data_IF_944924986554
#
_entry.id   IF_944924986554
#
_cell.length_a   1.000
_cell.length_b   1.000
_cell.length_c   1.000
_cell.angle_alpha   90.00
_cell.angle_beta   90.00
_cell.angle_gamma   90.00
#
_symmetry.space_group_name_H-M   'P 1'
#
loop_
_entity.id
_entity.type
_entity.pdbx_description
1 polymer ?
#
# COMPACT_ATOMS: atom_id res chain seq x y z
N UNK A 1 -38.10 -66.75 -12.44
CA UNK A 1 -37.89 -68.30 -11.71
C UNK A 1 -36.70 -67.65 -10.58
N UNK A 2 -37.33 -68.07 -9.25
CA UNK A 2 -37.03 -68.62 -8.39
C UNK A 2 -35.66 -69.07 -8.36
N UNK A 3 -35.25 -68.89 -7.23
CA UNK A 3 -35.25 -69.90 -6.25
C UNK A 3 -33.99 -69.34 -5.10
N UNK A 4 -34.96 -68.85 -3.78
CA UNK A 4 -33.74 -68.97 -2.18
C UNK A 4 -33.13 -70.47 -1.83
N UNK A 5 -32.26 -70.43 -0.81
CA UNK A 5 -32.44 -71.27 0.63
C UNK A 5 -31.08 -70.08 1.21
N UNK A 6 -31.20 -70.03 2.79
CA UNK A 6 -31.74 -70.70 3.97
C UNK A 6 -30.33 -71.21 4.14
N UNK A 7 -29.89 -70.56 5.24
CA UNK A 7 -29.28 -70.78 6.66
C UNK A 7 -28.79 -71.52 7.24
N UNK A 8 -28.14 -70.79 8.51
CA UNK A 8 -27.89 -71.57 9.88
C UNK A 8 -26.87 -70.96 10.76
N UNK A 9 -27.38 -70.41 11.83
CA UNK A 9 -26.96 -70.59 13.10
C UNK A 9 -25.50 -70.07 13.48
N UNK A 10 -25.40 -69.13 14.48
CA UNK A 10 -24.27 -68.85 15.51
C UNK A 10 -24.17 -70.38 16.56
N UNK A 11 -22.43 -70.14 16.95
CA UNK A 11 -22.93 -68.84 18.41
C UNK A 11 -21.75 -68.41 18.97
N UNK A 12 -22.08 -67.30 19.77
CA UNK A 12 -21.65 -66.46 20.86
C UNK A 12 -20.08 -66.79 21.44
N UNK A 13 -19.75 -65.90 21.33
CA UNK A 13 -18.41 -65.49 22.10
C UNK A 13 -18.23 -64.32 22.59
N UNK A 14 -18.07 -63.87 23.67
CA UNK A 14 -18.04 -62.69 24.71
C UNK A 14 -16.81 -62.53 24.87
N UNK A 15 -15.94 -61.78 24.16
CA UNK A 15 -14.96 -61.19 24.94
C UNK A 15 -14.83 -59.66 24.77
N UNK A 16 -14.58 -59.03 26.13
CA UNK A 16 -14.68 -57.49 25.92
C UNK A 16 -12.91 -57.00 26.22
N UNK A 17 -13.23 -55.98 25.11
CA UNK A 17 -11.64 -55.04 24.95
C UNK A 17 -12.33 -54.04 25.47
N UNK A 18 -11.77 -53.44 26.75
CA UNK A 18 -11.59 -52.38 26.78
C UNK A 18 -11.14 -51.09 25.84
N UNK A 19 -12.68 -50.45 25.39
CA UNK A 19 -11.58 -48.97 24.70
C UNK A 19 -11.19 -47.97 26.07
N UNK A 20 -9.29 -47.69 25.50
CA UNK A 20 -8.48 -46.41 25.63
C UNK A 20 -9.35 -45.50 25.11
N UNK A 21 -10.09 -44.62 26.03
CA UNK A 21 -10.25 -43.49 25.62
C UNK A 21 -8.90 -42.59 25.24
N UNK A 22 -8.51 -41.90 24.15
CA UNK A 22 -7.63 -40.87 23.96
C UNK A 22 -8.27 -39.32 24.24
N UNK A 23 -7.45 -39.03 25.47
CA UNK A 23 -7.44 -37.30 25.52
C UNK A 23 -7.72 -36.56 24.24
N UNK A 24 -8.84 -36.21 24.12
CA UNK A 24 -9.13 -34.76 23.25
C UNK A 24 -8.21 -33.70 23.63
N UNK A 25 -7.52 -33.39 22.91
CA UNK A 25 -6.68 -32.30 22.22
C UNK A 25 -7.36 -31.17 22.52
N UNK A 26 -7.60 -30.50 23.40
CA UNK A 26 -8.03 -29.13 23.35
C UNK A 26 -7.35 -28.53 22.41
N UNK A 27 -7.31 -28.06 20.99
CA UNK A 27 -6.82 -26.73 20.25
C UNK A 27 -7.47 -25.66 20.60
N UNK A 28 -6.66 -25.23 22.06
CA UNK A 28 -6.80 -23.84 21.92
C UNK A 28 -6.70 -22.70 21.23
N UNK A 29 -7.91 -22.50 20.71
CA UNK A 29 -7.73 -21.75 19.71
C UNK A 29 -7.26 -20.07 20.17
N UNK A 30 -6.05 -19.74 19.86
CA UNK A 30 -5.43 -18.45 20.86
C UNK A 30 -5.82 -17.39 19.99
N UNK A 31 -7.30 -17.02 20.50
CA UNK A 31 -7.92 -15.69 19.72
C UNK A 31 -6.69 -14.45 19.75
N UNK A 32 -6.21 -14.05 18.77
CA UNK A 32 -5.33 -12.84 18.72
C UNK A 32 -6.13 -11.64 19.55
N UNK A 33 -5.40 -11.71 20.61
CA UNK A 33 -5.76 -10.38 21.37
C UNK A 33 -5.98 -9.36 20.34
N UNK A 34 -7.05 -8.90 20.36
CA UNK A 34 -7.08 -7.46 20.10
C UNK A 34 -6.58 -6.35 21.38
N UNK A 35 -5.41 -5.43 20.58
CA UNK A 35 -4.76 -4.35 21.23
C UNK A 35 -5.79 -3.75 22.49
N UNK A 36 -6.10 -3.83 23.63
CA UNK A 36 -6.60 -2.70 24.24
C UNK A 36 -6.88 -0.85 23.68
N UNK A 37 -7.49 -0.62 23.17
CA UNK A 37 -7.83 0.95 23.21
C UNK A 37 -7.34 1.44 23.81
N UNK A 38 -6.69 2.22 23.83
CA UNK A 38 -5.83 3.15 24.62
C UNK A 38 -6.03 5.10 24.25
N UNK A 39 -6.82 4.86 23.24
CA UNK A 39 -7.56 6.48 23.31
C UNK A 39 -9.18 6.74 23.08
N UNK A 40 -9.91 7.67 23.29
CA UNK A 40 -11.35 7.79 22.48
C UNK A 40 -11.31 8.13 21.27
N UNK A 41 -12.28 7.55 20.63
CA UNK A 41 -12.81 8.04 19.56
C UNK A 41 -12.95 9.76 19.68
N UNK A 42 -13.16 10.48 20.36
CA UNK A 42 -12.99 12.33 20.57
C UNK A 42 -11.05 12.55 21.41
N UNK A 43 -10.46 12.00 21.55
CA UNK A 43 -8.99 11.98 21.54
C UNK A 43 -7.84 11.49 20.16
N UNK A 44 -8.70 10.32 19.41
CA UNK A 44 -8.07 10.25 18.42
C UNK A 44 -7.59 11.17 17.50
N UNK A 45 -6.47 11.69 17.25
CA UNK A 45 -5.47 12.96 16.41
C UNK A 45 -6.52 13.07 15.27
N UNK A 46 -6.85 14.47 14.78
CA UNK A 46 -6.58 14.32 12.90
C UNK A 46 -5.82 14.24 11.84
N UNK A 47 -6.04 13.30 11.32
CA UNK A 47 -4.76 12.84 10.93
C UNK A 47 -5.22 13.24 9.17
N UNK A 48 -4.31 13.50 8.26
CA UNK A 48 -4.02 13.95 7.00
C UNK A 48 -3.24 12.60 6.26
N UNK A 49 -2.97 12.57 4.94
CA UNK A 49 -1.90 12.00 4.02
C UNK A 49 -2.38 11.21 2.67
N UNK A 50 -1.58 10.59 2.36
CA UNK A 50 -1.73 9.82 0.97
C UNK A 50 -3.12 8.93 0.87
N UNK A 51 -3.58 9.28 -0.14
CA UNK A 51 -4.89 8.19 -0.30
C UNK A 51 -4.79 6.74 -0.31
N UNK A 52 -3.54 6.37 -0.81
CA UNK A 52 -3.16 4.95 -0.48
C UNK A 52 -2.91 4.48 0.98
N UNK A 53 -2.77 5.60 2.27
CA UNK A 53 -2.66 5.32 3.63
C UNK A 53 -4.06 5.40 4.27
N UNK A 54 -5.03 5.59 3.68
CA UNK A 54 -6.26 5.66 4.25
C UNK A 54 -6.74 3.98 5.12
N UNK A 55 -6.65 2.94 4.51
CA UNK A 55 -6.84 1.62 4.93
C UNK A 55 -5.81 1.58 6.36
N UNK A 56 -4.91 1.99 6.16
CA UNK A 56 -4.27 2.09 7.28
C UNK A 56 -4.54 2.91 8.61
N UNK A 57 -4.59 4.29 8.43
CA UNK A 57 -4.99 5.35 9.38
C UNK A 57 -6.80 4.79 9.80
N UNK A 58 -7.58 3.94 8.79
CA UNK A 58 -8.70 3.59 9.52
C UNK A 58 -8.09 2.53 10.15
N UNK A 59 -7.24 1.41 10.35
CA UNK A 59 -7.35 0.28 11.13
C UNK A 59 -6.55 0.80 12.27
N UNK A 60 -5.60 2.15 12.29
CA UNK A 60 -4.96 2.93 13.42
C UNK A 60 -5.87 3.41 14.19
N UNK A 61 -6.94 3.99 13.60
CA UNK A 61 -8.79 4.27 14.47
C UNK A 61 -9.11 3.22 15.14
N UNK A 62 -9.18 2.04 14.57
CA UNK A 62 -10.02 0.78 14.85
C UNK A 62 -9.46 0.40 16.72
N UNK A 63 -7.96 -0.06 15.77
CA UNK A 63 -7.14 -0.71 17.09
C UNK A 63 -7.33 0.09 18.17
N UNK A 64 -6.97 1.54 18.18
CA UNK A 64 -6.90 2.30 19.10
C UNK A 64 -7.22 3.16 19.86
N UNK A 65 -8.91 2.99 19.20
CA UNK A 65 -9.98 3.35 20.04
C UNK A 65 -11.16 2.39 20.24
N UNK A 66 -11.15 0.76 19.43
CA UNK A 66 -12.47 0.37 19.41
C UNK A 66 -13.51 0.22 18.89
N UNK A 67 -13.00 1.73 17.96
CA UNK A 67 -14.24 1.89 16.76
C UNK A 67 -14.73 0.59 15.54
N UNK A 68 -15.60 0.53 15.18
CA UNK A 68 -15.56 -0.96 14.32
C UNK A 68 -15.24 -0.12 12.96
N UNK A 69 -14.42 -1.19 12.45
CA UNK A 69 -13.10 -0.86 11.00
C UNK A 69 -14.02 -0.22 10.23
N UNK A 70 -14.90 -0.38 9.63
CA UNK A 70 -15.93 -0.07 8.34
C UNK A 70 -16.21 1.16 8.64
N UNK A 71 -17.03 1.58 10.30
CA UNK A 71 -17.48 2.99 10.35
C UNK A 71 -15.97 3.76 10.24
N UNK A 72 -14.70 3.13 11.10
CA UNK A 72 -13.82 3.84 10.99
C UNK A 72 -13.23 4.35 9.36
N UNK A 73 -12.99 3.58 8.59
CA UNK A 73 -12.71 3.29 6.80
C UNK A 73 -13.66 4.87 6.39
N UNK A 74 -14.72 4.80 6.76
CA UNK A 74 -15.57 5.98 6.56
C UNK A 74 -15.88 7.09 6.94
N UNK A 75 -14.55 7.19 7.78
CA UNK A 75 -14.61 8.46 8.60
C UNK A 75 -12.95 8.93 8.25
N UNK A 76 -12.96 8.14 7.73
CA UNK A 76 -11.09 9.17 7.25
C UNK A 76 -11.15 9.51 6.33
N UNK A 77 -10.58 10.38 5.99
CA UNK A 77 -10.98 11.30 4.79
C UNK A 77 -9.29 12.79 4.30
N UNK A 78 -8.63 12.39 3.39
CA UNK A 78 -7.21 12.91 2.96
C UNK A 78 -7.15 13.88 1.84
N UNK A 79 -6.25 14.64 2.11
CA UNK A 79 -5.80 15.88 0.78
C UNK A 79 -5.17 15.20 0.03
N UNK A 80 -4.58 14.80 -0.02
CA UNK A 80 -3.75 13.77 -1.07
C UNK A 80 -2.17 14.13 -0.92
N UNK A 81 -1.65 13.69 -0.88
CA UNK A 81 -0.13 13.71 -0.61
C UNK A 81 0.67 14.85 -0.96
N UNK A 82 0.61 16.06 -1.61
CA UNK A 82 1.21 17.51 -1.85
C UNK A 82 0.38 18.30 -0.96
N UNK A 83 -0.67 18.42 -0.54
CA UNK A 83 -1.63 19.44 -0.08
C UNK A 83 -1.81 18.87 1.62
N UNK A 84 -1.45 17.50 2.04
CA UNK A 84 -1.04 17.10 2.99
C UNK A 84 -0.04 17.57 4.05
N UNK A 85 1.12 17.80 3.28
CA UNK A 85 2.37 18.04 3.70
C UNK A 85 2.12 19.60 3.13
N UNK A 86 1.28 19.97 2.56
CA UNK A 86 1.08 21.63 2.82
C UNK A 86 0.63 22.28 3.83
N UNK A 87 -0.55 21.58 4.21
CA UNK A 87 -2.08 21.90 4.69
C UNK A 87 -0.64 22.01 6.27
N UNK A 88 -0.21 20.62 6.50
CA UNK A 88 -0.04 20.66 7.43
C UNK A 88 1.32 21.54 8.23
N UNK A 89 2.48 21.60 7.21
CA UNK A 89 3.32 22.18 7.56
C UNK A 89 3.25 23.97 7.42
N UNK A 90 2.30 24.53 6.41
CA UNK A 90 2.13 25.47 5.84
C UNK A 90 0.90 26.35 6.07
N UNK A 91 -0.51 25.66 6.29
CA UNK A 91 -1.48 26.07 6.35
C UNK A 91 -2.33 25.91 7.45
N UNK A 92 -2.59 24.69 7.59
CA UNK A 92 -3.20 24.17 8.74
C UNK A 92 -3.05 23.79 10.09
N UNK A 93 -3.87 24.22 10.89
CA UNK A 93 -3.95 24.50 12.25
C UNK A 93 -4.54 23.03 12.67
N UNK A 94 -5.34 21.86 11.90
CA UNK A 94 -6.54 21.38 12.48
C UNK A 94 -5.79 19.32 12.60
N UNK A 95 -4.99 19.85 11.63
CA UNK A 95 -4.00 17.75 11.42
C UNK A 95 -3.13 17.76 12.65
N UNK A 96 -2.84 17.22 12.93
CA UNK A 96 -2.13 16.53 13.98
C UNK A 96 -1.16 15.96 13.81
N UNK A 97 -1.13 14.82 12.92
CA UNK A 97 -0.15 13.73 12.21
C UNK A 97 -0.96 12.91 10.61
N UNK A 98 0.65 13.69 9.69
CA UNK A 98 0.31 12.43 8.78
C UNK A 98 0.90 10.98 9.07
N UNK A 99 0.01 10.78 8.01
CA UNK A 99 0.61 9.26 7.38
C UNK A 99 0.28 9.24 5.54
N UNK A 100 1.20 9.56 5.23
CA UNK A 100 2.18 10.15 3.92
C UNK A 100 3.40 9.11 2.66
N UNK A 101 3.21 9.50 2.12
CA UNK A 101 4.51 9.30 1.36
C UNK A 101 5.13 10.63 1.07
N UNK A 102 6.29 10.40 0.79
CA UNK A 102 6.83 11.45 0.58
C UNK A 102 6.77 13.21 -0.17
N UNK A 103 7.54 14.08 0.38
CA UNK A 103 6.67 15.39 0.02
C UNK A 103 7.17 15.65 -1.89
N UNK A 104 6.52 16.18 -2.65
CA UNK A 104 7.12 16.52 -3.88
C UNK A 104 8.47 17.85 -3.56
N UNK A 105 9.04 17.56 -4.46
CA UNK A 105 10.27 18.56 -4.43
C UNK A 105 10.05 20.28 -4.19
N UNK A 106 8.78 20.73 -4.60
CA UNK A 106 8.51 21.94 -4.41
C UNK A 106 7.75 22.11 -3.20
N UNK A 107 6.90 21.25 -2.52
CA UNK A 107 6.43 21.41 -1.17
C UNK A 107 8.00 21.35 -0.07
N UNK A 108 9.19 20.15 -0.51
CA UNK A 108 10.22 20.40 0.32
C UNK A 108 10.96 21.85 0.46
N UNK A 109 10.96 22.72 -0.52
CA UNK A 109 11.42 23.68 -1.17
C UNK A 109 10.73 25.13 -0.09
N UNK A 110 9.24 24.56 -0.26
CA UNK A 110 8.47 25.84 0.55
C UNK A 110 8.50 25.18 2.09
N UNK A 111 8.36 24.30 2.89
CA UNK A 111 8.57 24.07 3.80
C UNK A 111 10.03 24.21 4.08
N UNK A 112 11.19 24.41 3.85
CA UNK A 112 12.67 24.75 4.02
C UNK A 112 12.42 26.30 3.92
N UNK A 113 12.01 27.10 2.85
CA UNK A 113 11.82 28.72 2.78
C UNK A 113 10.88 29.21 4.03
N UNK A 114 10.04 28.15 5.02
CA UNK A 114 9.67 28.90 5.72
C UNK A 114 9.77 27.83 7.52
N UNK A 115 11.12 28.10 7.20
CA UNK A 115 11.54 27.04 8.03
C UNK A 115 10.75 26.14 9.14
N UNK A 116 9.86 25.22 8.63
CA UNK A 116 8.88 24.22 9.23
C UNK A 116 9.75 23.15 9.54
N UNK A 117 9.89 23.37 11.32
CA UNK A 117 10.58 21.86 12.06
C UNK A 117 9.44 20.63 11.67
N UNK A 118 9.60 19.61 11.47
CA UNK A 118 8.75 18.27 11.47
C UNK A 118 9.57 17.29 11.73
N UNK A 119 8.90 16.58 13.05
CA UNK A 119 9.29 14.71 12.92
C UNK A 119 9.06 13.84 12.24
N UNK A 120 9.54 13.19 11.74
CA UNK A 120 9.09 11.96 11.00
C UNK A 120 9.60 10.77 10.84
N UNK A 121 9.00 9.77 10.86
CA UNK A 121 9.85 7.88 10.92
C UNK A 121 9.44 7.46 9.95
N UNK A 122 9.92 6.28 9.14
CA UNK A 122 9.21 5.20 8.58
C UNK A 122 8.45 4.57 8.87
N UNK A 123 7.44 4.36 8.56
CA UNK A 123 6.48 3.17 9.30
C UNK A 123 5.93 1.90 8.42
N UNK A 124 6.56 2.01 7.21
CA UNK A 124 6.01 1.16 6.36
C UNK A 124 7.00 1.23 4.79
N UNK A 125 7.11 -0.15 4.12
CA UNK A 125 7.61 -0.46 2.77
C UNK A 125 6.23 -0.10 1.87
N UNK A 126 6.16 0.77 0.54
CA UNK A 126 5.34 0.57 -0.68
C UNK A 126 6.45 0.33 -1.78
N UNK A 127 6.31 0.40 -2.83
CA UNK A 127 6.95 0.41 -4.19
C UNK A 127 5.96 1.06 -5.15
N UNK A 128 6.66 1.76 -5.99
CA UNK A 128 6.44 2.07 -7.60
C UNK A 128 6.05 0.93 -8.60
N UNK A 129 4.80 0.74 -8.87
CA UNK A 129 5.14 -0.41 -9.63
C UNK A 129 4.46 -0.01 -11.12
N UNK A 130 4.42 -0.93 -11.93
CA UNK A 130 3.91 -0.31 -13.66
C UNK A 130 2.90 -1.17 -13.93
N UNK A 131 1.79 -0.77 -14.27
CA UNK A 131 0.77 -1.33 -15.03
C UNK A 131 0.61 -1.58 -16.54
N UNK A 132 -0.08 -2.45 -16.82
CA UNK A 132 -0.45 -2.41 -17.95
C UNK A 132 -1.22 -3.31 -18.38
N UNK A 133 -2.56 -3.35 -19.54
CA UNK A 133 -3.40 -3.88 -19.20
C UNK A 133 -2.86 -6.34 -19.95
N UNK A 134 -3.94 -6.75 -19.45
CA UNK A 134 -3.44 -8.46 -19.53
C UNK A 134 -3.19 -8.98 -20.78
N UNK A 135 -3.95 -8.37 -22.10
CA UNK A 135 -3.71 -8.18 -23.65
C UNK A 135 -2.13 -7.96 -23.78
N UNK A 136 -1.05 -7.28 -22.81
CA UNK A 136 0.23 -6.78 -23.38
C UNK A 136 1.14 -7.68 -22.91
N UNK A 137 1.71 -8.43 -24.20
CA UNK A 137 2.66 -9.73 -24.36
C UNK A 137 3.84 -9.19 -23.15
N UNK A 138 3.88 -8.20 -22.87
CA UNK A 138 4.83 -7.35 -22.33
C UNK A 138 5.06 -7.70 -20.65
N UNK A 139 5.93 -8.45 -20.24
CA UNK A 139 5.12 -9.21 -18.38
C UNK A 139 6.66 -8.10 -18.27
N UNK A 140 7.67 -7.71 -18.18
CA UNK A 140 8.48 -7.18 -17.63
C UNK A 140 9.57 -6.03 -18.36
N UNK A 141 10.17 -5.16 -17.97
CA UNK A 141 11.01 -4.24 -18.16
C UNK A 141 12.31 -4.10 -17.35
N UNK A 142 13.22 -3.34 -18.20
CA UNK A 142 14.16 -2.79 -17.40
C UNK A 142 13.81 -1.55 -16.59
N UNK A 143 14.60 -1.04 -15.76
CA UNK A 143 14.44 0.59 -15.41
C UNK A 143 14.82 1.16 -16.65
N UNK A 144 15.90 1.02 -17.33
CA UNK A 144 16.23 2.42 -18.15
C UNK A 144 15.08 1.99 -19.29
N UNK A 145 14.44 0.59 -20.04
CA UNK A 145 13.47 0.77 -20.54
C UNK A 145 12.30 2.04 -20.34
N UNK A 146 11.88 1.75 -19.23
CA UNK A 146 10.77 2.57 -18.32
C UNK A 146 11.23 4.04 -18.71
N UNK A 147 12.14 4.63 -18.47
CA UNK A 147 12.87 5.73 -18.07
C UNK A 147 13.21 6.26 -20.01
N UNK A 148 13.51 5.35 -20.75
CA UNK A 148 13.41 5.80 -22.52
C UNK A 148 12.01 5.50 -22.81
N UNK A 149 10.92 5.08 -22.28
CA UNK A 149 9.45 4.75 -22.64
C UNK A 149 9.24 6.22 -22.27
N UNK A 150 9.60 6.89 -21.04
CA UNK A 150 8.59 7.85 -20.42
C UNK A 150 9.60 9.12 -20.67
N UNK A 151 10.75 9.49 -21.57
CA UNK A 151 11.29 10.14 -22.12
C UNK A 151 11.08 9.95 -23.41
N UNK A 152 9.84 9.60 -24.07
CA UNK A 152 9.98 9.47 -25.65
C UNK A 152 10.85 9.21 -26.62
N UNK A 153 11.74 8.22 -26.06
CA UNK A 153 12.64 7.50 -27.04
C UNK A 153 12.01 6.15 -27.35
N UNK A 154 11.41 5.33 -26.21
CA UNK A 154 10.77 4.23 -26.75
C UNK A 154 9.04 4.42 -26.71
N UNK A 155 9.13 4.60 -28.41
CA UNK A 155 7.57 4.97 -28.81
C UNK A 155 6.79 3.83 -29.19
N UNK A 156 7.41 2.20 -29.16
CA UNK A 156 6.39 1.14 -30.04
C UNK A 156 6.62 -0.21 -29.10
N UNK A 157 5.63 -0.42 -28.62
CA UNK A 157 6.25 -2.16 -27.83
C UNK A 157 6.93 -2.68 -28.58
N UNK A 158 7.50 -3.34 -29.63
CA UNK A 158 8.21 -3.93 -30.37
C UNK A 158 9.61 -4.35 -29.94
N UNK A 159 9.71 -2.68 -29.57
CA UNK A 159 11.14 -2.39 -29.09
C UNK A 159 11.19 -2.51 -27.80
N UNK A 160 10.41 -3.24 -27.08
CA UNK A 160 11.10 -3.78 -25.89
C UNK A 160 9.84 -5.32 -25.63
N UNK A 161 10.07 -5.74 -27.14
CA UNK A 161 9.71 -7.67 -27.11
C UNK A 161 7.50 -7.82 -27.19
N UNK A 162 7.41 -6.53 -27.63
CA UNK A 162 6.12 -6.69 -27.52
C UNK A 162 5.51 -6.27 -28.82
N UNK A 163 4.07 -6.23 -29.33
CA UNK A 163 3.37 -6.59 -30.69
C UNK A 163 4.00 -4.74 -30.75
N UNK A 164 3.36 -4.54 -32.53
CA UNK A 164 3.95 -3.53 -33.31
C UNK A 164 2.78 -2.45 -32.89
N UNK A 165 2.99 -1.99 -31.77
CA UNK A 165 2.12 -0.92 -31.55
C UNK A 165 2.85 0.75 -30.71
N UNK A 166 2.00 1.39 -31.11
CA UNK A 166 2.64 2.89 -30.35
C UNK A 166 2.46 2.46 -28.45
N UNK A 167 3.19 2.84 -27.99
CA UNK A 167 3.09 3.33 -26.24
C UNK A 167 2.21 4.29 -26.09
N UNK A 168 1.41 4.10 -25.26
CA UNK A 168 0.98 4.69 -24.65
C UNK A 168 0.76 5.20 -23.09
N UNK A 169 1.91 6.12 -23.22
CA UNK A 169 1.95 6.30 -21.21
C UNK A 169 1.67 7.06 -20.66
N UNK A 170 0.91 6.88 -19.61
CA UNK A 170 -0.19 7.59 -18.87
C UNK A 170 1.25 8.02 -17.73
N UNK A 171 1.06 9.36 -16.99
CA UNK A 171 1.35 10.29 -16.10
C UNK A 171 0.56 10.46 -15.22
N UNK A 172 0.80 11.04 -13.69
CA UNK A 172 0.21 12.07 -12.82
C UNK A 172 0.73 13.32 -12.49
N UNK A 173 -0.55 13.90 -12.58
CA UNK A 173 0.02 15.57 -12.11
C UNK A 173 1.26 15.58 -11.00
N UNK A 174 2.34 16.52 -10.82
CA UNK A 174 2.70 16.95 -9.84
C UNK A 174 2.49 16.75 -8.02
N UNK A 175 1.05 17.08 -8.19
CA UNK A 175 0.60 17.01 -6.42
C UNK A 175 0.34 15.63 -6.21
N UNK A 176 0.66 14.22 -7.31
CA UNK A 176 0.53 12.87 -7.05
C UNK A 176 1.21 12.49 -6.30
N UNK A 177 1.43 11.73 -5.09
CA UNK A 177 2.61 10.95 -4.68
C UNK A 177 3.53 9.72 -5.52
N UNK A 178 2.25 9.48 -6.29
CA UNK A 178 3.04 8.40 -7.03
C UNK A 178 3.85 8.86 -8.55
N UNK A 179 3.97 10.33 -8.76
CA UNK A 179 4.31 11.35 -9.43
C UNK A 179 5.73 11.75 -8.55
N UNK A 180 5.66 11.89 -7.60
CA UNK A 180 6.84 11.93 -6.96
C UNK A 180 7.65 10.89 -7.05
N UNK A 181 7.06 9.71 -6.32
CA UNK A 181 7.33 8.35 -5.95
C UNK A 181 8.59 8.10 -7.74
N UNK A 182 7.51 8.40 -9.06
CA UNK A 182 7.79 8.19 -9.97
C UNK A 182 9.00 9.42 -10.24
N UNK A 183 9.14 10.54 -9.91
CA UNK A 183 10.20 11.33 -10.22
C UNK A 183 11.00 10.81 -9.60
N UNK A 184 11.28 10.53 -8.02
CA UNK A 184 12.12 9.94 -7.42
C UNK A 184 12.83 8.83 -7.61
N UNK A 185 12.58 7.82 -7.54
CA UNK A 185 12.87 6.51 -7.98
C UNK A 185 13.08 6.02 -9.30
N UNK A 186 12.52 6.62 -10.63
CA UNK A 186 12.97 6.24 -11.81
C UNK A 186 13.46 7.21 -12.20
N UNK A 187 12.90 8.80 -12.70
CA UNK A 187 13.84 9.62 -13.52
C UNK A 187 14.96 9.82 -12.95
N UNK A 188 14.94 10.31 -11.41
CA UNK A 188 15.88 10.97 -11.01
C UNK A 188 16.49 11.88 -11.73
N UNK A 189 15.65 13.28 -11.79
CA UNK A 189 16.20 14.12 -13.16
C UNK A 189 16.68 14.10 -14.24
N UNK A 190 16.66 13.40 -14.81
CA UNK A 190 16.87 12.95 -16.29
C UNK A 190 15.74 13.11 -16.52
N UNK A 191 15.75 13.37 -18.47
CA UNK A 191 14.49 13.94 -19.26
C UNK A 191 13.29 13.03 -19.20
N UNK A 192 12.15 13.78 -19.55
CA UNK A 192 10.89 13.20 -19.43
C UNK A 192 9.71 14.06 -19.93
N UNK A 193 8.98 13.24 -20.92
CA UNK A 193 8.42 13.85 -21.66
C UNK A 193 7.18 14.68 -21.33
N UNK A 194 6.41 15.65 -21.63
CA UNK A 194 4.91 16.10 -20.75
C UNK A 194 4.40 15.21 -21.67
N UNK A 195 3.52 15.02 -20.83
CA UNK A 195 2.47 13.88 -21.63
C UNK A 195 1.46 15.03 -21.64
N UNK A 196 0.62 14.22 -23.11
CA UNK A 196 -1.19 15.51 -23.26
C UNK A 196 -2.07 15.19 -22.09
N UNK A 197 -2.46 16.27 -22.42
CA UNK A 197 -3.65 16.22 -20.41
C UNK A 197 -4.39 15.14 -20.07
N UNK A 198 -4.97 14.38 -21.61
CA UNK A 198 -5.66 13.28 -21.74
C UNK A 198 -4.70 12.04 -21.25
N UNK A 199 -3.44 12.17 -21.27
CA UNK A 199 -2.71 10.86 -20.30
C UNK A 199 -2.11 11.39 -19.24
N UNK A 200 -2.86 12.43 -18.42
CA UNK A 200 -2.53 12.54 -16.78
C UNK A 200 -3.66 12.55 -16.00
N UNK A 201 -4.29 11.83 -15.83
CA UNK A 201 -5.51 11.98 -15.40
C UNK A 201 -5.30 12.69 -13.71
N UNK A 202 -6.14 13.25 -12.90
CA UNK A 202 -5.90 13.98 -11.82
C UNK A 202 -6.19 12.93 -10.31
N UNK A 203 -7.09 11.57 -10.10
CA UNK A 203 -7.19 10.85 -9.65
C UNK A 203 -6.53 9.15 -10.01
N UNK A 204 -5.92 9.04 -8.44
CA UNK A 204 -5.12 7.43 -9.01
C UNK A 204 -6.48 6.48 -9.66
N UNK A 205 -7.36 6.39 -9.50
CA UNK A 205 -8.17 5.40 -10.08
C UNK A 205 -8.57 5.43 -11.15
N UNK A 206 -8.53 6.90 -11.67
CA UNK A 206 -8.68 7.24 -12.76
C UNK A 206 -7.80 6.63 -14.09
N UNK A 207 -6.73 6.97 -13.33
CA UNK A 207 -5.63 6.40 -14.21
C UNK A 207 -5.47 5.01 -14.29
N UNK A 208 -5.97 3.87 -13.26
CA UNK A 208 -6.16 2.61 -13.21
C UNK A 208 -7.22 2.36 -14.73
N UNK A 209 -8.49 3.06 -14.14
CA UNK A 209 -9.54 2.53 -15.18
C UNK A 209 -9.35 3.03 -15.97
N UNK A 210 -8.19 3.99 -16.83
CA UNK A 210 -7.91 4.71 -18.45
C UNK A 210 -7.30 3.34 -18.64
N UNK A 211 -6.03 2.72 -18.21
CA UNK A 211 -5.35 1.16 -18.19
C UNK A 211 -6.06 0.37 -18.49
N UNK A 212 -7.11 -0.11 -17.72
CA UNK A 212 -8.31 -1.31 -18.17
C UNK A 212 -9.36 -0.97 -19.01
N UNK A 213 -9.89 0.21 -19.27
CA UNK A 213 -10.56 0.00 -19.95
C UNK A 213 -10.67 1.04 -21.57
N UNK A 214 -9.36 1.29 -21.69
CA UNK A 214 -8.96 2.45 -22.89
C UNK A 214 -9.32 1.30 -23.68
N UNK A 215 -9.69 2.21 -25.47
CA UNK A 215 -10.24 1.03 -26.24
C UNK A 215 -8.65 1.00 -27.00
N UNK A 216 -7.72 1.00 -26.65
CA UNK A 216 -6.70 0.50 -27.02
C UNK A 216 -5.81 -0.22 -25.81
N UNK A 217 -6.33 -0.68 -24.50
CA UNK A 217 -5.58 -0.83 -23.76
C UNK A 217 -4.26 -1.79 -23.15
N UNK A 218 -4.28 -2.69 -24.54
CA UNK A 218 -3.28 -3.27 -24.85
C UNK A 218 -2.09 -2.41 -24.83
N UNK A 219 -1.98 -1.46 -25.35
CA UNK A 219 -0.85 -0.30 -25.71
C UNK A 219 -0.55 0.88 -24.71
N UNK A 220 -1.68 0.43 -23.48
CA UNK A 220 -1.60 1.81 -22.38
C UNK A 220 -0.01 1.22 -20.72
N UNK A 221 0.39 1.83 -20.66
CA UNK A 221 1.17 1.65 -19.50
C UNK A 221 1.28 2.89 -18.27
N UNK A 222 0.95 2.70 -17.32
CA UNK A 222 1.01 3.43 -16.31
C UNK A 222 1.71 3.03 -14.94
N UNK A 223 1.70 3.77 -14.04
CA UNK A 223 2.46 3.75 -12.85
C UNK A 223 1.64 3.76 -11.64
N UNK A 224 1.48 3.40 -10.10
CA UNK A 224 0.96 3.63 -8.92
C UNK A 224 1.90 2.79 -8.33
N UNK A 225 1.52 2.80 -7.22
CA UNK A 225 2.33 2.56 -5.65
C UNK A 225 1.30 0.83 -5.46
N UNK A 226 1.97 0.05 -5.03
CA UNK A 226 1.77 -1.01 -5.26
C UNK A 226 0.92 -1.35 -4.18
N UNK A 227 0.47 -0.97 -3.28
CA UNK A 227 -0.46 -1.16 -1.90
C UNK A 227 -1.97 -0.57 -2.81
N UNK A 228 -2.05 0.28 -3.74
CA UNK A 228 -3.26 0.97 -3.94
C UNK A 228 -3.83 -0.44 -5.03
N UNK A 229 -2.67 -0.75 -6.02
CA UNK A 229 -3.19 -1.64 -7.07
C UNK A 229 -3.63 -2.98 -6.55
N UNK A 230 -2.93 -3.10 -5.58
CA UNK A 230 -2.65 -4.84 -4.75
C UNK A 230 -3.64 -4.90 -3.59
N UNK A 231 -4.14 -3.76 -3.12
CA UNK A 231 -5.10 -4.31 -2.08
C UNK A 231 -6.42 -3.20 -2.17
N UNK A 232 -6.29 -1.99 -2.60
CA UNK A 232 -6.73 -0.92 -2.66
C UNK A 232 -8.15 -0.83 -4.23
N UNK A 233 -7.37 -0.88 -4.90
CA UNK A 233 -8.07 -0.87 -6.49
C UNK A 233 -7.93 -1.99 -7.85
N UNK A 234 -7.65 -3.16 -6.90
CA UNK A 234 -7.53 -4.16 -7.92
C UNK A 234 -8.58 -4.16 -8.86
N UNK A 235 -8.47 -4.39 -10.59
CA UNK A 235 -9.52 -4.53 -11.39
C UNK A 235 -8.90 -5.90 -12.08
N UNK A 236 -10.05 -6.70 -12.72
CA UNK A 236 -8.96 -7.47 -14.12
C UNK A 236 -9.31 -6.93 -14.97
N UNK A 237 -8.13 -7.69 -15.60
CA UNK A 237 -7.52 -7.69 -16.67
C UNK A 237 -6.10 -6.11 -16.50
N UNK A 238 -6.00 -6.44 -15.95
CA UNK A 238 -4.41 -5.37 -15.38
C UNK A 238 -3.73 -6.21 -14.53
N UNK A 239 -2.34 -6.44 -14.95
CA UNK A 239 -0.90 -6.66 -15.09
C UNK A 239 0.48 -6.20 -14.03
N UNK A 240 1.03 -6.23 -12.98
CA UNK A 240 1.84 -5.39 -12.52
C UNK A 240 2.95 -6.11 -13.29
N UNK A 241 4.07 -4.76 -14.09
CA UNK A 241 5.26 -5.40 -14.58
C UNK A 241 6.24 -5.90 -13.95
N UNK A 242 7.25 -7.29 -14.07
CA UNK A 242 8.05 -7.17 -13.23
C UNK A 242 9.17 -5.88 -13.92
N UNK A 243 10.06 -5.17 -13.05
CA UNK A 243 10.84 -4.41 -13.24
C UNK A 243 12.38 -5.07 -12.33
N UNK A 244 13.77 -5.12 -13.85
CA UNK A 244 14.33 -5.69 -13.65
C UNK A 244 14.44 -7.36 -13.53
N UNK A 245 13.48 -7.75 -13.90
CA UNK A 245 13.02 -9.45 -13.65
C UNK A 245 12.86 -9.74 -12.26
N UNK A 246 12.18 -8.88 -11.28
CA UNK A 246 11.73 -8.73 -10.19
C UNK A 246 10.30 -8.82 -10.13
N UNK A 247 9.29 -9.47 -9.96
CA UNK A 247 7.77 -8.85 -9.18
C UNK A 247 7.34 -8.32 -8.27
N UNK A 248 6.96 -7.16 -8.41
CA UNK A 248 6.70 -6.80 -7.27
C UNK A 248 5.35 -7.61 -6.11
N UNK A 249 5.45 -7.36 -4.86
CA UNK A 249 4.95 -8.56 -4.14
C UNK A 249 5.61 -8.10 -2.49
N UNK A 250 4.41 -8.24 -1.62
CA UNK A 250 4.90 -8.00 0.02
C UNK A 250 6.06 -8.82 0.71
N UNK A 251 6.59 -9.57 -0.39
CA UNK A 251 8.07 -10.48 0.27
C UNK A 251 8.80 -9.62 -0.97
N UNK A 252 9.28 -9.60 -1.85
CA UNK A 252 10.53 -8.72 -2.66
C UNK A 252 10.32 -6.92 -2.16
N UNK A 253 8.78 -6.78 -1.44
CA UNK A 253 9.11 -5.13 -1.32
C UNK A 253 10.01 -5.44 0.50
N UNK A 254 9.47 -6.56 1.16
CA UNK A 254 10.17 -7.05 2.58
C UNK A 254 11.42 -6.98 2.43
N UNK A 255 11.85 -7.93 1.67
CA UNK A 255 13.74 -8.25 1.27
C UNK A 255 14.52 -7.10 0.45
N UNK A 256 13.60 -6.02 -0.29
CA UNK A 256 14.11 -5.26 -0.39
C UNK A 256 14.54 -5.85 -2.30
N UNK A 257 14.65 -6.83 -2.74
CA UNK A 257 14.45 -7.45 -3.97
C UNK A 257 13.75 -6.31 -5.20
N UNK A 258 12.84 -6.20 -5.02
CA UNK A 258 12.08 -5.18 -5.85
C UNK A 258 12.78 -4.01 -5.58
N UNK A 259 13.60 -3.29 -7.35
CA UNK A 259 13.94 -2.45 -7.01
C UNK A 259 13.41 -1.03 -6.88
N UNK A 260 11.91 -0.76 -6.35
CA UNK A 260 11.90 0.61 -6.85
C UNK A 260 10.91 0.90 -5.36
N UNK A 261 11.24 -0.02 -4.44
CA UNK A 261 10.72 0.47 -3.24
C UNK A 261 11.11 1.88 -2.43
N UNK A 262 10.39 2.26 -1.67
CA UNK A 262 10.08 3.80 -1.13
C UNK A 262 9.81 3.40 0.13
N UNK A 263 9.70 4.21 1.12
CA UNK A 263 9.19 4.01 2.81
C UNK A 263 8.12 5.01 2.68
N UNK A 264 6.76 4.92 3.73
CA UNK A 264 5.79 6.29 4.09
C UNK A 264 6.16 6.27 5.18
N UNK A 265 5.88 7.23 5.57
CA UNK A 265 6.05 7.87 6.58
C UNK A 265 4.97 8.53 8.22
N UNK A 266 5.25 8.44 9.23
CA UNK A 266 4.16 9.02 9.95
C UNK A 266 4.69 10.33 10.50
N UNK A 267 4.45 11.69 10.48
CA UNK A 267 4.54 12.88 10.68
C UNK A 267 3.76 13.78 11.79
N UNK A 268 4.78 14.32 12.60
CA UNK A 268 4.28 14.71 13.64
C UNK A 268 4.92 16.76 14.02
N UNK A 269 4.47 17.18 14.44
CA UNK A 269 5.04 18.48 14.86
C UNK A 269 6.20 17.78 16.29
N UNK A 270 7.61 18.91 16.51
CA UNK A 270 8.39 18.44 17.16
C UNK A 270 7.95 19.00 18.74
N UNK A 271 6.84 19.94 18.77
CA UNK A 271 6.48 20.49 19.81
C UNK A 271 5.32 19.78 20.72
N UNK A 272 4.76 18.61 20.08
CA UNK A 272 3.93 17.82 20.36
C UNK A 272 3.98 17.14 21.87
N UNK A 273 3.69 17.44 22.89
CA UNK A 273 3.58 17.24 24.24
C UNK A 273 4.07 15.77 23.99
N UNK A 274 4.42 15.14 25.56
CA UNK A 274 4.45 13.91 25.53
C UNK A 274 3.33 13.05 25.91
N UNK A 275 1.94 13.51 26.44
CA UNK A 275 1.08 13.12 26.34
C UNK A 275 0.35 13.41 25.89
N UNK A 276 -0.08 14.53 24.50
CA UNK A 276 -0.72 14.54 23.56
C UNK A 276 -1.29 13.36 22.59
N UNK A 277 -2.32 13.14 22.53
CA UNK A 277 -2.66 11.66 21.09
C UNK A 277 -1.74 11.67 20.10
N UNK A 278 -1.65 12.63 19.47
CA UNK A 278 -0.37 12.22 18.39
C UNK A 278 0.86 12.01 18.74
N UNK A 279 1.33 12.42 19.69
CA UNK A 279 2.93 11.90 20.27
C UNK A 279 2.44 10.56 20.15
N UNK A 280 1.41 10.10 21.27
CA UNK A 280 1.16 8.68 21.67
C UNK A 280 0.93 8.07 20.63
N UNK A 281 -0.09 8.19 20.03
CA UNK A 281 -0.07 7.63 18.52
C UNK A 281 0.95 7.57 17.54
N UNK A 282 1.56 8.06 17.19
CA UNK A 282 3.06 8.31 16.48
C UNK A 282 3.99 7.25 17.33
N UNK A 283 4.17 7.61 18.62
CA UNK A 283 4.93 6.72 19.63
C UNK A 283 4.53 5.00 19.21
N UNK A 284 3.02 4.83 19.75
CA UNK A 284 2.63 3.72 19.45
C UNK A 284 3.07 2.80 18.15
N UNK A 285 3.01 3.42 16.90
CA UNK A 285 3.48 2.96 15.70
C UNK A 285 4.99 1.82 15.83
N UNK A 286 5.20 2.27 16.85
CA UNK A 286 6.76 1.81 16.67
C UNK A 286 6.66 0.24 18.20
N UNK A 287 5.19 0.10 18.78
CA UNK A 287 5.61 -0.69 19.75
C UNK A 287 4.97 -2.53 18.66
N UNK A 288 4.75 -3.30 19.42
CA UNK A 288 4.56 -4.37 18.53
C UNK A 288 3.06 -4.13 17.99
N UNK A 289 1.95 -3.59 18.97
CA UNK A 289 0.77 -3.46 18.26
C UNK A 289 0.93 -2.50 17.08
N UNK A 290 1.04 -1.40 17.19
CA UNK A 290 1.86 -0.90 15.90
C UNK A 290 2.19 -1.29 14.37
N UNK A 291 3.23 -1.66 15.17
CA UNK A 291 3.28 -2.98 13.87
C UNK A 291 2.85 -3.64 13.55
N UNK A 292 1.77 -4.23 14.31
CA UNK A 292 0.94 -5.54 14.09
C UNK A 292 -0.23 -4.91 13.09
N UNK A 293 -0.80 -3.52 13.51
CA UNK A 293 -1.65 -2.85 12.56
C UNK A 293 -1.37 -2.63 11.38
N UNK A 294 -0.14 -2.17 11.21
CA UNK A 294 0.58 -1.72 10.15
C UNK A 294 0.28 -3.13 9.01
N UNK A 295 0.42 -4.25 9.53
CA UNK A 295 0.61 -5.52 8.66
C UNK A 295 -1.06 -6.07 8.55
N UNK A 296 -1.86 -5.81 9.59
CA UNK A 296 -2.97 -6.09 9.58
C UNK A 296 -3.88 -5.22 7.91
N UNK A 297 -3.14 -4.19 8.15
CA UNK A 297 -3.60 -3.12 7.03
C UNK A 297 -3.13 -3.36 5.38
N UNK A 298 -2.24 -4.56 5.43
CA UNK A 298 -1.88 -5.22 4.07
C UNK A 298 -0.37 -4.51 3.65
N UNK A 299 0.52 -3.69 4.69
CA UNK A 299 1.70 -2.89 4.18
C UNK A 299 2.64 -3.99 5.34
N UNK A 300 3.85 -3.47 4.38
CA UNK A 300 5.34 -4.26 4.84
C UNK A 300 5.48 -3.18 5.58
N UNK A 301 5.92 -3.45 7.04
CA UNK A 301 6.01 -3.02 8.02
C UNK A 301 7.44 -2.90 8.27
N UNK A 302 8.25 -2.07 8.66
CA UNK A 302 9.82 -1.42 8.49
C UNK A 302 10.31 -1.65 10.36
N UNK A 303 9.44 -1.79 11.19
CA UNK A 303 9.67 -2.69 12.43
C UNK A 303 10.09 -0.81 13.31
N UNK A 304 10.03 -0.83 14.95
CA UNK A 304 10.71 0.45 15.23
C UNK A 304 12.06 0.87 14.33
N UNK A 305 11.75 2.45 14.11
CA UNK A 305 12.64 3.60 13.43
C UNK A 305 13.20 4.57 14.11
N UNK A 306 14.28 5.16 14.11
CA UNK A 306 14.78 6.24 14.48
C UNK A 306 14.02 7.56 13.96
N UNK A 307 13.32 8.36 15.12
CA UNK A 307 12.72 9.71 14.16
C UNK A 307 13.69 10.83 13.41
N UNK A 308 13.73 11.38 12.20
CA UNK A 308 14.14 12.03 12.06
C UNK A 308 14.06 13.02 11.67
N UNK A 309 14.67 14.71 12.49
CA UNK A 309 13.71 15.60 12.05
C UNK A 309 14.24 16.25 10.47
N UNK A 310 12.97 16.60 9.93
CA UNK A 310 13.28 17.25 8.11
C UNK A 310 13.33 18.52 8.94
N UNK A 311 14.70 19.50 8.64
CA UNK A 311 14.96 20.48 7.98
C UNK A 311 16.58 20.40 7.77
N UNK A 312 17.39 19.66 7.25
CA UNK A 312 18.74 20.06 6.55
C UNK A 312 18.74 20.77 5.37
#
# INVERSE_FOLDING_TARGET
>A
MLTACKGTDAPSGSTASSAAELPASSAASSAVQQPEPFLTEAEFPPLDGSTACIPLMAQMLADTTGMDLEEARSSITVSTTAYAWENFGLYDTTTRMLVVYEAPDYVKEELQEANVQLEQKPIGVDALVFIVNEDNPVQALTQQQLRDIYAGKITNWKDVGGKDQEIVAFQRGEDSGSQTLFKKLLIQGRELMTPPSELAPAAMGELVDSIADYNNSANAIGFSVYYYIDQMYSKPGLRLLAVDGVTPSNDTLADGSYPLCNDFYAVIHPDAAADSPERRLYDWLDTDAGQDCIKKSGYVAVGPQTTVTIVD
#
